data_IF_409352060422
#
_entry.id   IF_409352060422
#
_cell.length_a   1.000
_cell.length_b   1.000
_cell.length_c   1.000
_cell.angle_alpha   90.00
_cell.angle_beta   90.00
_cell.angle_gamma   90.00
#
_symmetry.space_group_name_H-M   'P 1'
#
loop_
_entity.id
_entity.type
_entity.pdbx_description
1 polymer ?
#
# COMPACT_ATOMS: atom_id res chain seq x y z
N UNK A 1 6.92 34.85 4.89
CA UNK A 1 8.58 34.21 4.56
C UNK A 1 9.31 35.40 4.94
N UNK A 2 10.27 35.44 6.16
CA UNK A 2 10.91 36.44 6.36
C UNK A 2 12.41 36.26 5.91
N UNK A 3 12.72 36.25 4.93
CA UNK A 3 14.22 36.07 4.24
C UNK A 3 14.77 37.45 4.52
N UNK A 4 15.86 36.89 5.97
CA UNK A 4 17.00 37.87 6.03
C UNK A 4 18.41 38.02 5.53
N UNK A 5 18.74 39.06 4.44
CA UNK A 5 20.12 39.09 4.66
C UNK A 5 20.87 39.80 5.62
N UNK A 6 22.37 39.10 5.83
CA UNK A 6 23.06 39.54 6.36
C UNK A 6 23.48 40.10 6.45
N UNK A 7 24.74 41.21 6.80
CA UNK A 7 25.80 42.43 6.16
C UNK A 7 26.75 41.23 5.49
N UNK A 8 27.23 40.08 5.73
CA UNK A 8 27.95 39.19 5.27
C UNK A 8 27.57 38.55 4.13
N UNK A 9 26.20 39.21 3.61
CA UNK A 9 25.67 38.33 1.97
C UNK A 9 25.21 37.14 2.06
N UNK A 10 24.80 36.94 3.24
CA UNK A 10 24.67 35.22 3.32
C UNK A 10 22.85 35.41 3.88
N UNK A 11 21.87 34.68 3.21
CA UNK A 11 20.56 34.60 2.73
C UNK A 11 20.34 33.21 4.33
N UNK A 12 19.60 33.78 5.09
CA UNK A 12 18.91 32.35 5.83
C UNK A 12 17.80 32.82 5.74
N UNK A 13 16.60 31.41 5.64
CA UNK A 13 15.76 30.83 5.53
C UNK A 13 14.97 30.48 6.78
N UNK A 14 13.96 30.91 7.15
CA UNK A 14 13.13 29.93 8.25
C UNK A 14 12.46 29.31 7.69
N UNK A 15 12.16 28.53 7.80
CA UNK A 15 11.28 27.14 7.18
C UNK A 15 10.62 26.67 8.29
N UNK A 16 9.94 26.86 8.97
CA UNK A 16 9.37 25.98 10.49
C UNK A 16 8.28 25.03 9.21
N UNK A 17 8.05 23.76 9.83
CA UNK A 17 7.40 22.46 9.40
C UNK A 17 5.77 23.13 9.45
N UNK A 18 4.94 23.03 8.94
CA UNK A 18 3.72 23.25 9.12
C UNK A 18 2.66 22.21 9.52
N UNK A 19 2.28 22.43 10.80
CA UNK A 19 1.30 20.96 10.93
C UNK A 19 0.00 21.25 10.22
N UNK A 20 -0.85 19.96 10.27
CA UNK A 20 -2.01 19.95 9.35
C UNK A 20 -2.90 20.22 10.55
N UNK A 21 -3.85 20.85 10.18
CA UNK A 21 -4.73 21.34 10.44
C UNK A 21 -6.50 20.74 11.18
N UNK A 22 -6.82 20.60 12.49
CA UNK A 22 -7.60 19.84 12.32
C UNK A 22 -8.97 19.51 11.96
N UNK A 23 -9.20 20.73 11.04
CA UNK A 23 -10.60 21.38 10.44
C UNK A 23 -10.28 20.75 8.95
N UNK A 24 -9.29 20.39 8.51
CA UNK A 24 -9.29 19.65 7.40
C UNK A 24 -9.35 17.71 7.39
N UNK A 25 -8.87 17.67 8.65
CA UNK A 25 -9.26 15.74 8.95
C UNK A 25 -10.76 15.45 8.66
N UNK A 26 -10.56 14.39 8.51
CA UNK A 26 -12.39 13.56 8.66
C UNK A 26 -12.27 13.13 10.13
N UNK A 27 -13.72 12.72 10.47
CA UNK A 27 -13.82 11.79 11.92
C UNK A 27 -14.21 10.42 11.53
N UNK A 28 -12.93 9.89 12.29
CA UNK A 28 -13.56 8.18 12.21
C UNK A 28 -14.48 7.62 12.76
N UNK A 29 -15.25 6.97 12.09
CA UNK A 29 -16.90 6.59 12.01
C UNK A 29 -16.87 4.78 13.05
N UNK A 30 -16.55 4.97 14.15
CA UNK A 30 -16.08 3.88 14.68
C UNK A 30 -17.63 3.35 14.61
N UNK A 31 -18.83 3.65 14.20
CA UNK A 31 -19.86 2.56 14.29
C UNK A 31 -19.55 1.92 13.35
N UNK A 32 -19.06 2.35 12.02
CA UNK A 32 -19.09 1.41 10.84
C UNK A 32 -17.85 0.63 11.43
N UNK A 33 -16.87 0.67 11.81
CA UNK A 33 -16.13 0.35 12.75
C UNK A 33 -16.14 -0.84 13.35
N UNK A 34 -17.06 -0.89 14.46
CA UNK A 34 -17.55 -1.48 15.45
C UNK A 34 -18.68 -2.04 14.93
N UNK A 35 -19.25 -2.02 13.47
CA UNK A 35 -20.17 -2.94 13.09
C UNK A 35 -19.77 -4.28 11.94
N UNK A 36 -18.23 -3.84 11.39
CA UNK A 36 -17.42 -4.70 10.93
C UNK A 36 -17.03 -4.89 11.60
N UNK A 37 -16.17 -5.15 12.91
CA UNK A 37 -15.75 -5.60 13.91
C UNK A 37 -17.07 -6.73 14.68
N UNK A 38 -18.22 -6.39 14.66
CA UNK A 38 -19.26 -6.87 15.29
C UNK A 38 -19.98 -7.91 14.65
N UNK A 39 -19.72 -8.13 12.84
CA UNK A 39 -19.90 -8.94 12.31
C UNK A 39 -18.77 -10.34 12.68
N UNK A 40 -18.32 -9.99 13.46
CA UNK A 40 -16.85 -10.83 13.89
C UNK A 40 -17.20 -12.03 15.28
N UNK A 41 -18.97 -12.68 15.42
CA UNK A 41 -19.57 -13.69 15.43
C UNK A 41 -18.75 -14.53 14.24
N UNK A 42 -18.94 -14.16 13.23
CA UNK A 42 -18.39 -14.67 11.82
C UNK A 42 -16.83 -14.47 11.72
N UNK A 43 -15.64 -14.72 12.65
CA UNK A 43 -14.83 -14.69 12.68
C UNK A 43 -14.45 -16.73 12.78
N UNK A 44 -15.25 -17.28 13.56
CA UNK A 44 -14.79 -18.59 13.05
C UNK A 44 -15.65 -19.04 11.62
N UNK A 45 -16.64 -18.50 11.00
CA UNK A 45 -16.91 -19.15 10.05
C UNK A 45 -16.08 -18.40 8.69
N UNK A 46 -14.99 -17.27 9.03
CA UNK A 46 -14.50 -17.17 7.80
C UNK A 46 -13.18 -17.19 7.71
N UNK A 47 -12.83 -18.06 9.67
CA UNK A 47 -11.45 -18.85 9.59
C UNK A 47 -11.45 -20.25 8.91
N UNK A 48 -13.01 -20.95 8.87
CA UNK A 48 -13.70 -21.88 8.50
C UNK A 48 -13.13 -22.03 6.94
N UNK A 49 -14.07 -20.74 7.00
CA UNK A 49 -14.04 -20.80 4.58
C UNK A 49 -12.46 -20.20 4.20
N UNK A 50 -12.01 -19.78 4.68
CA UNK A 50 -10.24 -19.29 4.99
C UNK A 50 -9.14 -20.95 4.74
N UNK A 51 -10.03 -21.66 5.81
CA UNK A 51 -9.23 -23.01 6.05
C UNK A 51 -9.59 -24.35 4.71
N UNK A 52 -10.95 -24.07 4.66
CA UNK A 52 -10.95 -24.61 2.97
C UNK A 52 -10.94 -24.17 1.71
N UNK A 53 -10.46 -22.96 1.91
CA UNK A 53 -10.00 -22.27 0.24
C UNK A 53 -8.78 -22.67 0.38
N UNK A 54 -7.88 -22.90 1.74
CA UNK A 54 -6.42 -23.14 1.94
C UNK A 54 -6.34 -24.91 1.17
N UNK A 55 -6.98 -25.40 0.93
CA UNK A 55 -6.75 -26.93 0.40
C UNK A 55 -6.95 -26.31 -1.34
N UNK A 56 -7.78 -26.13 -1.93
CA UNK A 56 -7.43 -25.57 -3.42
C UNK A 56 -7.35 -24.64 -3.88
N UNK A 57 -7.90 -23.24 -3.09
CA UNK A 57 -7.10 -22.13 -3.52
C UNK A 57 -5.52 -21.58 -3.39
N UNK A 58 -4.78 -22.44 -2.45
CA UNK A 58 -3.22 -21.80 -1.69
C UNK A 58 -2.33 -21.93 -3.09
N UNK A 59 -2.71 -23.42 -4.26
CA UNK A 59 -1.73 -23.94 -4.85
C UNK A 59 -2.27 -22.74 -6.14
N UNK A 60 -3.23 -22.51 -6.31
CA UNK A 60 -3.31 -21.92 -7.65
C UNK A 60 -3.51 -20.35 -7.19
N UNK A 61 -3.98 -19.39 -6.27
CA UNK A 61 -4.23 -18.08 -5.95
C UNK A 61 -5.61 -17.88 -6.24
N UNK A 62 -6.20 -16.62 -6.21
CA UNK A 62 -7.71 -16.32 -6.63
C UNK A 62 -7.29 -15.72 -8.16
N UNK A 63 -8.59 -15.79 -8.96
CA UNK A 63 -8.20 -15.41 -10.40
C UNK A 63 -8.06 -13.93 -10.81
N UNK A 64 -7.44 -14.30 -11.61
CA UNK A 64 -6.73 -12.92 -12.28
C UNK A 64 -8.03 -11.56 -12.43
N UNK A 65 -8.83 -12.18 -12.29
CA UNK A 65 -10.06 -10.68 -12.89
C UNK A 65 -9.97 -10.31 -11.13
N UNK A 66 -10.19 -11.08 -10.65
CA UNK A 66 -10.54 -10.42 -8.88
C UNK A 66 -8.98 -9.54 -8.54
N UNK A 67 -7.79 -10.02 -8.74
CA UNK A 67 -6.87 -9.15 -8.55
C UNK A 67 -7.07 -7.73 -9.41
N UNK A 68 -7.33 -7.92 -10.83
CA UNK A 68 -7.41 -6.80 -11.39
C UNK A 68 -8.12 -5.58 -10.68
N UNK A 69 -9.54 -6.24 -10.30
CA UNK A 69 -10.74 -5.81 -10.02
C UNK A 69 -10.11 -4.93 -8.57
N UNK A 70 -9.19 -5.18 -7.93
CA UNK A 70 -9.20 -4.86 -6.47
C UNK A 70 -7.57 -4.01 -6.94
N UNK A 71 -6.75 -4.48 -7.34
CA UNK A 71 -5.71 -3.65 -6.99
C UNK A 71 -5.99 -2.31 -8.63
N UNK A 72 -6.97 -2.02 -9.53
CA UNK A 72 -7.13 -1.86 -10.42
C UNK A 72 -6.10 -1.80 -11.58
N UNK A 73 -5.80 -3.16 -11.81
CA UNK A 73 -4.16 -3.23 -12.64
C UNK A 73 -5.00 -3.69 -14.31
N UNK A 74 -3.82 -3.51 -14.77
CA UNK A 74 -4.05 -4.08 -16.43
C UNK A 74 -4.43 -5.69 -16.35
N UNK A 75 -5.01 -6.24 -17.30
CA UNK A 75 -5.66 -7.92 -17.74
C UNK A 75 -4.08 -8.89 -17.89
N UNK A 76 -3.15 -8.67 -18.27
CA UNK A 76 -1.84 -9.07 -18.65
C UNK A 76 -1.05 -8.99 -17.22
N UNK A 77 -0.91 -8.38 -16.11
CA UNK A 77 0.21 -7.50 -15.22
C UNK A 77 0.11 -9.47 -14.26
N UNK A 78 -1.16 -10.12 -14.18
CA UNK A 78 -1.24 -11.04 -13.10
C UNK A 78 -0.95 -12.52 -13.68
N UNK A 79 -0.25 -12.71 -15.08
CA UNK A 79 -0.14 -13.59 -15.94
C UNK A 79 1.59 -13.58 -16.27
N UNK A 80 1.98 -15.64 -15.91
CA UNK A 80 3.10 -15.63 -15.91
C UNK A 80 3.84 -15.67 -16.75
N UNK A 81 4.89 -14.83 -17.06
CA UNK A 81 6.34 -14.57 -17.95
C UNK A 81 6.84 -15.34 -18.35
N UNK A 82 7.02 -15.56 -19.41
CA UNK A 82 8.01 -16.44 -19.71
C UNK A 82 9.11 -16.72 -19.10
N UNK A 83 9.70 -18.26 -20.03
CA UNK A 83 11.05 -18.61 -18.98
C UNK A 83 11.85 -17.34 -19.14
N UNK A 84 12.22 -17.29 -20.47
CA UNK A 84 13.13 -16.25 -21.27
C UNK A 84 13.37 -14.72 -20.21
N UNK A 85 12.36 -14.04 -20.21
CA UNK A 85 11.95 -12.78 -19.66
C UNK A 85 12.43 -13.01 -17.76
N UNK A 86 12.03 -13.92 -17.29
CA UNK A 86 12.46 -14.52 -15.81
C UNK A 86 13.65 -14.71 -15.67
N UNK A 87 14.72 -15.66 -16.25
CA UNK A 87 15.78 -15.43 -16.45
C UNK A 87 16.66 -14.13 -16.19
N UNK A 88 16.13 -13.13 -17.20
CA UNK A 88 16.95 -11.81 -17.35
C UNK A 88 16.31 -11.23 -16.27
N UNK A 89 15.88 -11.46 -15.46
CA UNK A 89 15.43 -10.42 -14.33
C UNK A 89 15.29 -11.06 -12.88
N UNK A 90 16.40 -12.46 -12.80
CA UNK A 90 17.06 -12.49 -11.52
C UNK A 90 18.26 -11.71 -10.67
N UNK A 91 19.02 -11.02 -11.27
CA UNK A 91 19.69 -10.03 -11.24
C UNK A 91 18.97 -8.78 -10.09
N UNK A 92 19.92 -8.86 -8.97
CA UNK A 92 19.47 -7.97 -8.24
C UNK A 92 19.55 -6.44 -9.16
N UNK A 93 19.29 -5.49 -8.83
CA UNK A 93 19.64 -3.79 -9.39
C UNK A 93 20.18 -3.80 -8.45
N UNK A 94 20.90 -2.91 -8.92
CA UNK A 94 22.17 -2.18 -8.17
C UNK A 94 21.98 -1.07 -6.95
N UNK A 95 21.50 -0.89 -5.59
CA UNK A 95 21.28 -0.26 -4.84
C UNK A 95 21.13 1.48 -4.97
N UNK A 96 20.31 1.97 -5.76
CA UNK A 96 20.49 3.42 -6.04
C UNK A 96 21.18 4.62 -5.21
N UNK A 97 20.91 3.89 -3.97
CA UNK A 97 21.67 4.55 -2.45
C UNK A 97 23.01 3.80 -2.38
N UNK A 98 24.22 4.61 -2.51
CA UNK A 98 25.24 3.97 -1.88
C UNK A 98 25.56 4.81 -0.59
N UNK A 99 25.76 4.31 0.58
CA UNK A 99 25.72 4.38 1.92
C UNK A 99 27.42 5.30 2.19
#
# INVERSE_FOLDING_TARGET
MDDGVFESGTVACWHPEESFPYHHSKSIDLDKIKTEKQSSSVLSKETEHIADLRGSLARTGPRNYTLREIFYTGKHEWYTRYREERLRSVAAPDPKRRN
#
